data_IF_582638573351
#
_entry.id   IF_582638573351
#
_cell.length_a   1.000
_cell.length_b   1.000
_cell.length_c   1.000
_cell.angle_alpha   90.00
_cell.angle_beta   90.00
_cell.angle_gamma   90.00
#
_symmetry.space_group_name_H-M   'P 1'
#
loop_
_entity.id
_entity.type
_entity.pdbx_description
1 polymer ?
#
# COMPACT_ATOMS: atom_id res chain seq x y z
N UNK A 1 -2.33 -27.11 48.57
CA UNK A 1 -1.72 -26.96 47.36
C UNK A 1 -2.44 -26.63 45.75
N UNK A 2 -2.08 -25.36 45.89
CA UNK A 2 -2.72 -24.18 44.88
C UNK A 2 -1.94 -24.28 43.42
N UNK A 3 -2.33 -24.50 42.23
CA UNK A 3 -1.81 -24.33 41.38
C UNK A 3 -2.44 -22.98 40.49
N UNK A 4 -1.34 -22.59 40.64
CA UNK A 4 -1.51 -21.22 40.29
C UNK A 4 -1.02 -21.57 38.56
N UNK A 5 -2.18 -21.39 37.63
CA UNK A 5 -2.09 -21.35 36.07
C UNK A 5 -0.81 -20.14 35.79
N UNK A 6 -0.05 -20.08 35.34
CA UNK A 6 0.88 -19.13 34.28
C UNK A 6 0.17 -18.86 33.60
N UNK A 7 0.10 -17.66 32.76
CA UNK A 7 -0.55 -17.31 31.68
C UNK A 7 0.67 -17.27 31.27
N UNK A 8 1.04 -17.62 30.13
CA UNK A 8 1.88 -17.36 28.79
C UNK A 8 1.31 -16.94 28.05
N UNK A 9 1.51 -15.06 28.06
CA UNK A 9 1.06 -13.92 27.75
C UNK A 9 2.41 -14.50 25.77
N UNK A 10 2.18 -15.00 25.12
CA UNK A 10 3.02 -15.39 23.89
C UNK A 10 2.46 -14.30 23.03
N UNK A 11 3.68 -13.14 23.26
CA UNK A 11 2.98 -12.02 22.35
C UNK A 11 3.42 -12.13 20.63
N UNK A 12 2.22 -12.44 20.46
CA UNK A 12 2.31 -11.93 18.88
C UNK A 12 2.42 -10.66 18.49
N UNK A 13 3.62 -10.67 17.48
CA UNK A 13 4.27 -8.72 17.13
C UNK A 13 3.32 -8.59 16.61
N UNK A 14 2.88 -7.03 16.87
CA UNK A 14 1.70 -6.37 16.83
C UNK A 14 2.37 -5.15 15.53
N UNK A 15 1.71 -4.58 14.93
CA UNK A 15 1.75 -3.87 13.96
C UNK A 15 2.61 -3.88 13.05
N UNK A 16 3.12 -2.83 12.20
CA UNK A 16 3.89 -2.74 10.94
C UNK A 16 5.15 -4.38 10.80
N UNK A 17 5.53 -4.58 12.19
CA UNK A 17 6.20 -5.34 11.90
C UNK A 17 6.01 -7.20 11.77
N UNK A 18 4.77 -7.21 11.75
CA UNK A 18 4.24 -8.14 11.57
C UNK A 18 3.69 -8.74 9.86
N UNK A 19 3.83 -7.42 9.02
CA UNK A 19 3.84 -7.09 7.93
C UNK A 19 5.00 -7.37 7.02
N UNK A 20 6.21 -6.91 7.26
CA UNK A 20 7.59 -6.48 7.16
C UNK A 20 8.45 -7.31 7.01
N UNK A 21 7.79 -8.43 8.22
CA UNK A 21 8.78 -9.40 8.39
C UNK A 21 8.08 -10.70 8.74
N UNK A 22 6.63 -11.13 8.15
CA UNK A 22 5.43 -12.32 7.91
C UNK A 22 6.18 -13.08 6.63
N UNK A 23 6.13 -14.25 7.05
CA UNK A 23 6.13 -15.49 6.26
C UNK A 23 5.10 -16.19 5.42
N UNK A 24 4.19 -15.23 6.50
CA UNK A 24 2.91 -16.00 5.67
C UNK A 24 2.38 -15.19 4.56
N UNK A 25 2.03 -16.40 3.31
CA UNK A 25 1.51 -15.69 1.89
C UNK A 25 0.35 -14.94 2.30
N UNK A 26 -0.86 -14.78 3.39
CA UNK A 26 -2.15 -14.09 3.06
C UNK A 26 -1.69 -12.92 3.93
N UNK A 27 -1.07 -12.77 4.23
CA UNK A 27 -0.12 -11.02 4.64
C UNK A 27 0.40 -10.39 4.16
N UNK A 28 1.23 -11.13 3.13
CA UNK A 28 1.86 -10.82 1.98
C UNK A 28 0.89 -10.72 0.92
N UNK A 29 0.41 -11.39 0.78
CA UNK A 29 -0.78 -10.69 -0.39
C UNK A 29 -1.80 -9.62 -0.32
N UNK A 30 -2.11 -9.91 1.45
CA UNK A 30 -2.84 -8.26 1.48
C UNK A 30 -1.74 -6.84 1.86
N UNK A 31 -0.96 -7.30 1.43
CA UNK A 31 -0.09 -6.20 1.57
C UNK A 31 0.00 -5.50 -0.50
N UNK A 32 0.16 -6.75 -1.21
CA UNK A 32 0.53 -6.41 -2.58
C UNK A 32 -0.66 -5.99 -2.89
N UNK A 33 -2.08 -6.20 -2.65
CA UNK A 33 -3.09 -5.91 -3.11
C UNK A 33 -3.52 -4.50 -2.90
N UNK A 34 -3.28 -3.74 -1.89
CA UNK A 34 -3.66 -2.94 -1.34
C UNK A 34 -2.50 -1.63 -2.00
N UNK A 35 -1.44 -2.41 -2.51
CA UNK A 35 -0.05 -1.43 -3.23
C UNK A 35 -1.00 -1.30 -4.92
N UNK A 36 -1.48 -2.58 -5.22
CA UNK A 36 -1.36 -2.61 -6.23
C UNK A 36 -3.33 -1.50 -6.82
N UNK A 37 -3.91 -1.48 -5.99
CA UNK A 37 -5.34 -0.75 -5.70
C UNK A 37 -4.97 0.97 -5.67
N UNK A 38 -3.78 0.77 -4.87
CA UNK A 38 -2.88 2.74 -4.57
C UNK A 38 -2.69 2.77 -5.75
N UNK A 39 -1.39 1.70 -6.98
CA UNK A 39 -1.10 2.03 -7.89
C UNK A 39 -1.90 2.25 -9.22
N UNK A 40 -2.69 1.47 -9.19
CA UNK A 40 -3.72 1.51 -10.15
C UNK A 40 -4.20 3.05 -10.21
N UNK A 41 -4.51 3.51 -8.91
CA UNK A 41 -5.19 4.54 -8.89
C UNK A 41 -4.28 5.83 -9.22
N UNK A 42 -3.22 5.98 -8.61
CA UNK A 42 -2.59 6.63 -9.90
C UNK A 42 -2.30 6.58 -10.59
N UNK A 43 -1.57 5.44 -11.32
CA UNK A 43 -1.78 5.53 -12.37
C UNK A 43 -3.03 5.66 -13.43
N UNK A 44 -4.24 5.43 -13.39
CA UNK A 44 -5.68 6.09 -13.93
C UNK A 44 -5.28 7.70 -14.07
N UNK A 45 -5.18 8.09 -12.64
CA UNK A 45 -5.14 9.46 -12.39
C UNK A 45 -3.69 10.26 -13.49
N UNK A 46 -2.93 9.38 -13.75
CA UNK A 46 -1.77 10.08 -14.37
C UNK A 46 -2.17 9.81 -16.19
N UNK A 47 -2.86 8.49 -16.08
CA UNK A 47 -3.07 8.35 -17.43
C UNK A 47 -3.88 9.51 -18.22
N UNK A 48 -5.02 9.98 -17.77
CA UNK A 48 -6.01 10.89 -17.64
C UNK A 48 -4.95 12.13 -17.51
N UNK A 49 -4.88 12.64 -17.10
CA UNK A 49 -3.53 13.92 -16.98
C UNK A 49 -2.84 13.94 -18.51
N UNK A 50 -1.95 12.77 -18.85
CA UNK A 50 -1.59 12.79 -20.55
C UNK A 50 -2.23 12.56 -20.98
N UNK A 51 -3.67 12.21 -21.24
CA UNK A 51 -4.68 12.40 -22.29
C UNK A 51 -5.27 13.74 -22.40
N UNK A 52 -5.31 14.42 -21.20
CA UNK A 52 -5.93 15.99 -21.39
C UNK A 52 -4.69 16.63 -21.65
N UNK A 53 -3.53 17.03 -21.34
CA UNK A 53 -2.35 16.97 -22.08
C UNK A 53 -2.08 17.17 -23.58
N UNK A 54 -2.43 16.01 -24.12
CA UNK A 54 -2.91 15.05 -25.77
C UNK A 54 -4.25 16.05 -26.11
N UNK A 55 -4.96 16.52 -25.68
CA UNK A 55 -6.29 16.89 -26.14
C UNK A 55 -6.36 18.44 -27.29
N UNK A 56 -5.57 18.94 -26.94
CA UNK A 56 -5.16 20.15 -27.70
C UNK A 56 -3.77 20.41 -27.91
N UNK A 57 -3.26 20.98 -29.28
CA UNK A 57 -1.92 21.54 -29.15
C UNK A 57 -1.05 22.38 -28.82
N UNK A 58 -0.37 21.95 -27.89
CA UNK A 58 0.48 22.88 -26.92
C UNK A 58 0.35 22.42 -25.44
N UNK A 59 1.74 22.81 -24.71
CA UNK A 59 1.88 22.63 -23.09
C UNK A 59 0.50 23.48 -22.66
N UNK A 60 -0.70 22.31 -22.03
CA UNK A 60 -1.44 23.54 -21.00
C UNK A 60 -1.06 23.24 -19.80
N UNK A 61 -0.86 22.18 -18.95
CA UNK A 61 -0.49 21.90 -17.58
C UNK A 61 0.48 21.37 -16.84
N UNK A 62 1.65 21.40 -17.81
CA UNK A 62 2.90 21.68 -17.66
C UNK A 62 3.80 22.90 -17.66
N UNK A 63 3.28 23.83 -18.09
CA UNK A 63 3.68 25.44 -18.41
C UNK A 63 4.39 25.75 -17.19
N UNK A 64 4.29 25.59 -16.23
CA UNK A 64 5.56 26.15 -15.20
C UNK A 64 6.43 25.28 -14.25
N UNK A 65 6.85 24.32 -15.39
CA UNK A 65 7.97 23.31 -15.06
C UNK A 65 9.28 23.47 -15.89
N UNK A 66 8.74 24.21 -17.27
CA UNK A 66 9.75 24.44 -18.23
C UNK A 66 9.88 25.84 -18.14
#
# INVERSE_FOLDING_TARGET
MAHAAAHDDHGHPTGWKRYVYSTNHKDIGTMYLWFSIFAGVVGGILSVFMRMELAEPGIQIFHGLA
#
